data_IF_862850621579
#
_entry.id   IF_862850621579
#
_cell.length_a   1.000
_cell.length_b   1.000
_cell.length_c   1.000
_cell.angle_alpha   90.00
_cell.angle_beta   90.00
_cell.angle_gamma   90.00
#
_symmetry.space_group_name_H-M   'P 1'
#
loop_
_entity.id
_entity.type
_entity.pdbx_description
1 polymer ?
#
# COMPACT_ATOMS: atom_id res chain seq x y z
N UNK A 1 -19.84 -7.88 3.63
CA UNK A 1 -20.24 -6.33 4.37
C UNK A 1 -19.80 -4.96 4.35
N UNK A 2 -20.81 -4.44 3.47
CA UNK A 2 -20.15 -3.14 2.83
C UNK A 2 -20.95 -2.71 4.29
N UNK A 3 -19.79 -1.69 4.94
CA UNK A 3 -19.96 -0.69 6.66
C UNK A 3 -20.87 0.36 5.65
N UNK A 4 -22.20 0.09 6.76
CA UNK A 4 -22.81 1.70 6.50
C UNK A 4 -22.17 2.23 7.26
N UNK A 5 -22.27 3.32 6.80
CA UNK A 5 -21.19 4.60 7.09
C UNK A 5 -22.00 5.56 8.53
N UNK A 6 -21.77 4.15 9.68
CA UNK A 6 -20.99 4.89 11.03
C UNK A 6 -19.72 5.68 10.16
N UNK A 7 -20.00 6.80 10.94
CA UNK A 7 -18.46 7.75 9.85
C UNK A 7 -17.02 6.93 10.48
N UNK A 8 -16.49 7.04 9.56
CA UNK A 8 -15.34 5.85 9.50
C UNK A 8 -14.57 6.36 11.08
N UNK A 9 -14.68 7.99 11.16
CA UNK A 9 -14.19 8.54 12.98
C UNK A 9 -15.13 8.08 13.83
N UNK A 10 -15.98 7.25 14.09
CA UNK A 10 -16.93 6.84 14.91
C UNK A 10 -16.92 5.35 15.48
N UNK A 11 -16.15 4.64 14.02
CA UNK A 11 -15.74 3.16 14.06
C UNK A 11 -14.01 3.17 14.59
N UNK A 12 -13.66 4.10 14.32
CA UNK A 12 -12.13 4.48 15.11
C UNK A 12 -12.17 4.81 16.26
N UNK A 13 -13.07 5.85 17.00
CA UNK A 13 -12.86 6.40 18.35
C UNK A 13 -13.96 4.46 19.06
N UNK A 14 -15.17 4.23 18.53
CA UNK A 14 -15.72 2.86 19.31
C UNK A 14 -14.25 1.82 19.30
N UNK A 15 -13.73 1.70 18.54
CA UNK A 15 -12.94 0.37 18.60
C UNK A 15 -11.33 0.57 18.90
N UNK A 16 -10.83 1.92 18.96
CA UNK A 16 -9.67 2.22 19.81
C UNK A 16 -8.60 2.60 18.32
N UNK A 17 -9.05 2.84 16.96
CA UNK A 17 -8.72 1.89 15.98
C UNK A 17 -7.91 3.59 15.77
N UNK A 18 -6.01 3.67 15.48
CA UNK A 18 -5.63 5.05 15.24
C UNK A 18 -5.34 4.59 13.71
N UNK A 19 -5.65 5.41 13.03
CA UNK A 19 -4.84 5.13 11.12
C UNK A 19 -4.03 6.20 11.46
N UNK A 20 -3.17 5.57 10.83
CA UNK A 20 -1.13 6.18 10.42
C UNK A 20 -1.34 6.29 9.05
N UNK A 21 -0.43 7.25 8.70
CA UNK A 21 0.14 7.50 7.46
C UNK A 21 0.90 6.39 6.77
N UNK A 22 0.60 6.04 5.78
CA UNK A 22 1.44 4.63 5.16
C UNK A 22 1.90 5.20 4.20
N UNK A 23 3.32 5.50 3.67
CA UNK A 23 4.29 5.20 2.04
C UNK A 23 3.07 3.87 1.24
N UNK A 24 2.90 4.31 -0.01
CA UNK A 24 2.58 3.02 -0.74
C UNK A 24 3.79 3.79 -2.14
N UNK A 25 4.55 2.67 -2.39
CA UNK A 25 5.94 2.79 -3.91
C UNK A 25 5.16 1.85 -4.79
N UNK A 26 5.46 2.78 -5.95
CA UNK A 26 4.68 2.84 -7.18
C UNK A 26 5.65 2.21 -8.57
N UNK A 27 5.54 1.53 -8.68
CA UNK A 27 6.70 0.93 -9.81
C UNK A 27 5.51 0.35 -10.94
N UNK A 28 5.83 1.39 -12.07
CA UNK A 28 4.53 0.67 -13.41
C UNK A 28 3.01 0.94 -12.77
N UNK A 29 2.32 -0.41 -13.07
CA UNK A 29 1.22 -0.07 -12.79
C UNK A 29 1.19 -0.77 -11.43
N UNK A 30 2.11 -1.65 -10.57
CA UNK A 30 2.11 -2.62 -9.35
C UNK A 30 2.26 -1.75 -8.02
N UNK A 31 1.75 -1.81 -7.19
CA UNK A 31 1.51 -1.41 -5.76
C UNK A 31 2.38 -2.05 -5.10
N UNK A 32 3.50 -1.69 -4.44
CA UNK A 32 3.69 -2.14 -3.26
C UNK A 32 3.94 -1.38 -1.86
N UNK A 33 4.10 -2.08 -0.76
CA UNK A 33 3.96 -2.03 0.86
C UNK A 33 5.23 -1.31 1.10
N UNK A 34 6.52 -2.14 0.44
CA UNK A 34 7.81 -1.72 0.65
C UNK A 34 8.34 -1.09 -0.04
N UNK A 35 9.68 -0.21 -0.21
CA UNK A 35 10.69 0.03 -1.12
C UNK A 35 11.24 -1.23 -1.78
N UNK A 36 11.21 -1.99 -0.74
CA UNK A 36 12.53 -3.27 -1.10
C UNK A 36 11.98 -4.22 -2.15
N UNK A 37 10.36 -4.34 -2.07
CA UNK A 37 9.88 -4.84 -2.95
C UNK A 37 9.49 -4.33 -4.07
N UNK A 38 9.03 -3.08 -4.38
CA UNK A 38 9.37 -2.10 -5.53
C UNK A 38 10.71 -2.24 -6.47
N UNK A 39 12.10 -1.54 -5.53
CA UNK A 39 13.30 -2.28 -5.52
C UNK A 39 13.69 -3.42 -6.19
N UNK A 40 13.23 -4.77 -6.01
CA UNK A 40 13.26 -5.77 -6.35
C UNK A 40 12.48 -5.99 -7.82
N UNK A 41 11.20 -5.58 -8.03
CA UNK A 41 11.00 -5.88 -9.07
C UNK A 41 11.56 -4.83 -10.33
N UNK A 42 11.86 -3.76 -9.93
CA UNK A 42 12.87 -2.94 -11.10
C UNK A 42 13.78 -3.73 -11.46
N UNK A 43 14.82 -4.05 -10.36
CA UNK A 43 16.16 -4.62 -10.84
C UNK A 43 15.96 -5.96 -11.37
N UNK A 44 14.70 -6.15 -11.02
CA UNK A 44 14.52 -8.10 -12.16
C UNK A 44 14.23 -7.42 -13.79
N UNK A 45 13.35 -6.27 -14.03
CA UNK A 45 12.67 -5.36 -15.17
C UNK A 45 14.20 -5.29 -15.76
N UNK A 46 14.93 -4.80 -15.01
CA UNK A 46 16.56 -4.15 -15.21
C UNK A 46 16.78 -5.45 -16.16
N UNK A 47 17.66 -6.18 -15.56
CA UNK A 47 18.31 -7.56 -15.61
C UNK A 47 17.35 -8.37 -16.76
N UNK A 48 16.35 -8.23 -17.51
CA UNK A 48 15.81 -8.89 -17.98
C UNK A 48 15.60 -7.54 -19.53
N UNK A 49 15.56 -6.39 -18.94
CA UNK A 49 16.16 -5.61 -20.70
C UNK A 49 17.32 -5.54 -20.75
N UNK A 50 18.21 -5.93 -20.36
CA UNK A 50 20.14 -6.30 -20.54
C UNK A 50 20.23 -7.13 -21.60
N UNK A 51 19.25 -8.44 -21.63
CA UNK A 51 19.33 -9.52 -22.80
C UNK A 51 18.85 -9.42 -23.76
#
# INVERSE_FOLDING_TARGET
>A
MTVVPADETELMDRYGIIKVPAYRYHYRDWRYSTLNDALAQAKRDEAARSK
#
